data_IF_206560238923
#
_entry.id   IF_206560238923
#
_cell.length_a   1.000
_cell.length_b   1.000
_cell.length_c   1.000
_cell.angle_alpha   90.00
_cell.angle_beta   90.00
_cell.angle_gamma   90.00
#
_symmetry.space_group_name_H-M   'P 1'
#
loop_
_entity.id
_entity.type
_entity.pdbx_description
1 polymer ?
#
# COMPACT_ATOMS: atom_id res chain seq x y z
N UNK A 1 16.74 -20.97 -1.20
CA UNK A 1 16.00 -20.30 -2.64
C UNK A 1 14.26 -20.89 -1.23
N UNK A 2 14.82 -22.50 -0.48
CA UNK A 2 13.37 -22.59 0.43
C UNK A 2 13.56 -21.52 1.52
N UNK A 3 14.19 -21.14 2.37
CA UNK A 3 13.82 -19.45 3.31
C UNK A 3 12.95 -18.57 2.32
N UNK A 4 13.72 -18.37 1.08
CA UNK A 4 13.42 -17.58 0.35
C UNK A 4 11.68 -17.56 0.33
N UNK A 5 11.28 -18.74 -0.46
CA UNK A 5 9.76 -19.04 -1.05
C UNK A 5 8.81 -18.76 0.65
N UNK A 6 9.37 -19.60 1.59
CA UNK A 6 9.02 -19.49 2.63
C UNK A 6 8.64 -18.12 3.47
N UNK A 7 9.95 -17.14 3.32
CA UNK A 7 9.43 -15.73 3.51
C UNK A 7 8.31 -14.60 3.16
N UNK A 8 8.96 -15.20 1.34
CA UNK A 8 7.70 -14.59 0.63
C UNK A 8 5.84 -14.96 0.78
N UNK A 9 5.45 -16.54 0.80
CA UNK A 9 4.70 -17.26 1.30
C UNK A 9 4.19 -16.63 2.67
N UNK A 10 5.01 -16.37 3.59
CA UNK A 10 4.36 -16.06 5.04
C UNK A 10 4.35 -14.61 5.03
N UNK A 11 4.92 -13.78 4.63
CA UNK A 11 4.60 -12.14 4.29
C UNK A 11 3.21 -11.76 3.58
N UNK A 12 2.95 -12.72 2.32
CA UNK A 12 1.80 -12.31 1.52
C UNK A 12 0.62 -12.61 2.65
N UNK A 13 1.23 -14.16 3.46
CA UNK A 13 -0.17 -14.36 4.35
C UNK A 13 -0.61 -13.57 5.63
N UNK A 14 0.92 -12.74 6.13
CA UNK A 14 0.60 -11.79 6.59
C UNK A 14 -0.27 -10.26 6.47
N UNK A 15 -0.38 -10.38 5.27
CA UNK A 15 -0.73 -9.26 4.74
C UNK A 15 -2.30 -9.28 4.21
N UNK A 16 -2.39 -10.60 4.22
CA UNK A 16 -4.12 -11.20 3.77
C UNK A 16 -4.79 -10.96 5.17
N UNK A 17 -4.08 -10.42 6.12
CA UNK A 17 -4.69 -10.84 7.64
C UNK A 17 -5.32 -9.09 7.62
N UNK A 18 -4.62 -8.02 6.84
CA UNK A 18 -5.18 -6.59 7.09
C UNK A 18 -5.88 -6.37 5.84
N UNK A 19 -5.65 -7.18 4.45
CA UNK A 19 -6.33 -6.90 3.14
C UNK A 19 -7.77 -7.38 3.06
N UNK A 20 -7.96 -8.41 4.18
CA UNK A 20 -9.09 -9.39 3.99
C UNK A 20 -10.52 -8.94 4.64
N UNK A 21 -10.08 -8.07 5.99
CA UNK A 21 -11.09 -6.67 6.73
C UNK A 21 -11.36 -5.95 5.49
N UNK A 22 -10.48 -5.33 5.37
CA UNK A 22 -10.68 -4.57 3.45
C UNK A 22 -11.08 -4.69 2.59
N UNK A 23 -11.03 -5.40 2.03
CA UNK A 23 -11.76 -5.90 1.01
C UNK A 23 -13.47 -6.72 1.57
N UNK A 24 -13.71 -7.03 2.33
CA UNK A 24 -14.97 -7.51 2.76
C UNK A 24 -15.82 -6.03 3.22
N UNK A 25 -14.96 -4.67 3.57
CA UNK A 25 -15.63 -3.63 3.63
C UNK A 25 -16.25 -3.09 2.48
N UNK A 26 -15.89 -3.49 1.34
CA UNK A 26 -16.32 -3.20 -0.21
C UNK A 26 -16.90 -4.33 -0.67
N UNK A 27 -16.97 -5.31 -0.15
CA UNK A 27 -17.60 -6.94 -1.30
C UNK A 27 -17.75 -7.88 -0.29
N UNK A 28 -19.01 -8.06 -0.16
CA UNK A 28 -19.69 -9.94 0.56
C UNK A 28 -19.32 -10.94 -0.19
N UNK A 29 -18.67 -10.69 -0.89
CA UNK A 29 -18.80 -11.91 -2.01
C UNK A 29 -17.28 -12.82 -1.72
N UNK A 30 -17.28 -13.54 -1.07
CA UNK A 30 -16.15 -14.59 -0.50
C UNK A 30 -15.41 -14.91 -2.21
N UNK A 31 -16.12 -15.33 -3.03
CA UNK A 31 -15.30 -16.13 -3.94
C UNK A 31 -14.56 -14.50 -5.06
N UNK A 32 -14.99 -13.01 -4.29
CA UNK A 32 -14.15 -12.49 -5.21
C UNK A 32 -13.03 -12.29 -4.28
N UNK A 33 -13.08 -12.19 -3.19
CA UNK A 33 -11.97 -12.14 -1.79
C UNK A 33 -11.12 -13.39 -2.11
N UNK A 34 -11.52 -14.37 -2.37
CA UNK A 34 -10.47 -15.57 -2.78
C UNK A 34 -9.51 -15.11 -4.13
N UNK A 35 -10.13 -15.14 -4.94
CA UNK A 35 -9.87 -15.02 -6.38
C UNK A 35 -9.06 -14.11 -6.47
N UNK A 36 -9.17 -12.68 -5.86
CA UNK A 36 -8.45 -11.74 -5.78
C UNK A 36 -7.03 -11.85 -5.26
N UNK A 37 -7.37 -12.22 -3.98
CA UNK A 37 -5.66 -12.90 -3.03
C UNK A 37 -5.20 -14.33 -3.73
N UNK A 38 -5.80 -14.80 -4.20
CA UNK A 38 -5.33 -15.67 -5.05
C UNK A 38 -4.13 -15.34 -6.19
N UNK A 39 -5.06 -14.51 -7.12
CA UNK A 39 -3.96 -13.89 -8.19
C UNK A 39 -3.12 -12.88 -7.77
N UNK A 40 -2.60 -12.41 -6.70
CA UNK A 40 -2.21 -11.54 -5.86
C UNK A 40 -0.77 -12.58 -5.31
N UNK A 41 -0.68 -13.85 -5.46
CA UNK A 41 0.12 -14.68 -5.01
C UNK A 41 0.70 -15.65 -6.02
N UNK A 42 -0.14 -15.80 -7.14
CA UNK A 42 0.21 -16.04 -8.62
C UNK A 42 1.27 -15.58 -9.48
N UNK A 43 1.00 -14.02 -8.96
CA UNK A 43 2.00 -13.17 -9.58
C UNK A 43 3.47 -13.15 -8.95
N UNK A 44 3.29 -13.06 -7.74
CA UNK A 44 4.43 -12.80 -6.45
C UNK A 44 5.63 -13.26 -7.00
N UNK A 45 5.90 -14.24 -7.60
CA UNK A 45 7.44 -14.85 -7.85
C UNK A 45 8.09 -13.60 -8.93
N UNK A 46 7.26 -13.64 -10.17
CA UNK A 46 7.68 -12.70 -11.16
C UNK A 46 8.10 -11.26 -10.69
N UNK A 47 6.95 -11.16 -9.87
CA UNK A 47 6.95 -9.39 -9.08
C UNK A 47 7.81 -9.01 -8.99
N UNK A 48 8.46 -10.17 -7.78
CA UNK A 48 9.45 -10.18 -6.53
C UNK A 48 10.72 -9.42 -7.28
N UNK A 49 11.21 -10.32 -8.63
CA UNK A 49 12.26 -9.62 -9.24
C UNK A 49 12.34 -8.27 -9.91
N UNK A 50 11.21 -7.92 -10.36
CA UNK A 50 10.50 -6.63 -10.60
C UNK A 50 10.70 -5.66 -9.57
N UNK A 51 10.61 -6.01 -8.16
CA UNK A 51 9.94 -4.94 -6.98
C UNK A 51 11.91 -4.71 -6.61
N UNK A 52 12.52 -6.15 -7.10
CA UNK A 52 13.68 -6.08 -6.04
C UNK A 52 14.81 -4.22 -6.90
N UNK A 53 14.07 -4.37 -7.92
CA UNK A 53 15.06 -2.87 -8.31
C UNK A 53 14.18 -1.86 -8.27
N UNK A 54 12.75 -2.42 -8.34
CA UNK A 54 11.61 -0.71 -7.94
C UNK A 54 11.39 -0.04 -6.81
N UNK A 55 11.19 -0.83 -5.56
CA UNK A 55 11.68 -0.59 -4.76
C UNK A 55 12.53 0.26 -3.99
N UNK A 56 13.89 0.13 -4.82
CA UNK A 56 14.87 0.56 -4.17
C UNK A 56 14.66 2.51 -4.85
N UNK A 57 13.85 2.80 -5.76
CA UNK A 57 13.34 3.64 -6.38
C UNK A 57 11.91 4.49 -5.95
N UNK A 58 11.36 3.77 -5.19
CA UNK A 58 9.76 4.19 -4.31
C UNK A 58 10.12 4.78 -2.98
N UNK A 59 10.81 6.12 -2.94
CA UNK A 59 11.16 6.40 -1.68
C UNK A 59 9.66 7.10 -1.10
N UNK A 60 8.52 7.15 -1.78
CA UNK A 60 7.71 8.11 -0.87
C UNK A 60 6.55 7.12 -0.48
N UNK A 61 6.82 5.83 -1.23
CA UNK A 61 5.75 5.04 -1.40
C UNK A 61 5.09 4.54 0.67
N UNK A 62 6.23 4.39 1.29
CA UNK A 62 6.00 4.50 2.75
C UNK A 62 5.06 5.21 3.21
N UNK A 63 4.90 6.52 2.68
CA UNK A 63 4.41 7.95 3.41
C UNK A 63 3.35 7.71 2.80
N UNK A 64 3.10 7.12 1.35
CA UNK A 64 1.70 7.39 0.34
C UNK A 64 0.63 6.49 1.01
N UNK A 65 1.40 5.52 1.55
CA UNK A 65 0.60 4.16 2.20
C UNK A 65 0.03 4.64 3.51
N UNK A 66 1.42 5.64 4.43
CA UNK A 66 0.37 5.69 5.91
C UNK A 66 -0.97 6.33 5.73
N UNK A 67 -0.49 7.39 4.78
CA UNK A 67 -2.03 8.82 4.29
C UNK A 67 -3.15 7.62 4.15
N UNK A 68 -2.88 6.89 3.13
CA UNK A 68 -4.05 5.86 2.69
C UNK A 68 -4.08 4.78 3.87
N UNK A 69 -3.65 4.53 4.79
CA UNK A 69 -4.26 3.72 6.18
C UNK A 69 -4.76 4.41 6.86
N UNK A 70 -4.44 6.05 6.80
CA UNK A 70 -5.38 6.71 7.98
C UNK A 70 -6.72 6.86 7.32
N UNK A 71 -6.77 7.13 6.04
CA UNK A 71 -8.12 7.34 5.25
C UNK A 71 -8.73 6.51 5.17
N UNK A 72 -8.39 4.87 4.80
CA UNK A 72 -9.26 4.15 5.13
C UNK A 72 -9.51 3.42 6.42
N UNK A 73 -8.54 3.54 7.55
CA UNK A 73 -9.29 3.63 8.98
C UNK A 73 -10.49 4.38 9.30
N UNK A 74 -10.53 5.46 9.13
CA UNK A 74 -10.98 7.00 8.89
C UNK A 74 -12.57 6.15 8.46
N UNK A 75 -12.21 5.69 7.01
CA UNK A 75 -13.63 5.74 6.62
C UNK A 75 -13.73 4.30 7.19
N UNK A 76 -13.89 3.33 7.33
CA UNK A 76 -13.91 1.88 8.30
C UNK A 76 -14.79 2.52 9.35
N UNK A 77 -14.32 3.43 10.58
CA UNK A 77 -15.38 3.93 11.42
C UNK A 77 -16.39 4.89 10.77
N UNK A 78 -16.29 5.25 10.13
CA UNK A 78 -17.31 6.20 8.90
C UNK A 78 -18.41 4.95 8.86
N UNK A 79 -18.10 4.24 8.02
CA UNK A 79 -18.93 2.79 7.71
C UNK A 79 -19.73 2.02 9.05
N UNK A 80 -19.14 1.85 9.59
CA UNK A 80 -19.59 1.28 11.22
C UNK A 80 -20.52 2.23 11.41
N UNK A 81 -20.25 3.70 11.99
CA UNK A 81 -21.20 4.35 12.15
C UNK A 81 -22.24 4.66 11.53
N UNK A 82 -22.32 4.29 10.23
CA UNK A 82 -23.43 4.60 9.50
C UNK A 82 -24.30 3.35 9.68
N UNK A 83 -23.56 2.23 9.62
CA UNK A 83 -24.51 0.97 10.09
C UNK A 83 -25.51 1.11 11.47
N UNK A 84 -24.71 2.10 12.01
CA UNK A 84 -25.08 2.32 13.68
C UNK A 84 -26.15 2.91 13.96
N UNK A 85 -26.15 4.60 12.62
CA UNK A 85 -27.24 5.43 11.93
C UNK A 85 -27.55 6.04 11.29
N UNK A 86 -28.92 5.91 10.72
CA UNK A 86 -29.07 5.62 9.52
C UNK A 86 -29.52 7.27 8.59
N UNK A 87 -28.77 8.32 9.57
CA UNK A 87 -28.78 9.75 8.69
C UNK A 87 -27.31 10.47 8.29
N UNK A 88 -26.28 9.51 8.07
CA UNK A 88 -25.04 9.58 7.35
C UNK A 88 -25.01 9.57 6.30
N UNK A 89 -24.31 10.27 4.95
CA UNK A 89 -24.72 9.68 3.98
C UNK A 89 -23.76 8.66 3.47
N UNK A 90 -23.96 7.70 2.75
CA UNK A 90 -22.99 6.79 2.02
C UNK A 90 -22.13 7.46 1.49
N UNK A 91 -20.57 7.06 2.24
CA UNK A 91 -19.41 7.42 1.44
C UNK A 91 -19.30 6.31 0.23
N UNK A 92 -19.41 6.83 -1.21
CA UNK A 92 -19.38 5.95 -2.50
C UNK A 92 -18.03 5.63 -2.42
N UNK A 93 -18.08 3.96 -3.34
CA UNK A 93 -16.64 2.85 -3.02
C UNK A 93 -15.65 3.81 -3.88
N UNK A 94 -16.20 4.68 -5.09
CA UNK A 94 -15.72 5.06 -6.34
C UNK A 94 -14.80 6.12 -5.74
N UNK A 95 -15.17 7.03 -4.69
CA UNK A 95 -15.03 8.69 -4.34
C UNK A 95 -13.68 7.65 -3.72
N UNK A 96 -13.72 6.57 -2.68
CA UNK A 96 -12.63 6.05 -2.17
C UNK A 96 -11.58 5.85 -2.83
N UNK A 97 -12.18 4.95 -4.09
CA UNK A 97 -10.64 4.14 -4.83
C UNK A 97 -10.54 6.00 -5.84
N UNK A 98 -10.90 7.08 -5.83
CA UNK A 98 -10.23 7.70 -6.52
C UNK A 98 -9.46 8.17 -5.99
N UNK A 99 -9.82 8.84 -4.07
CA UNK A 99 -8.54 9.36 -3.48
C UNK A 99 -7.41 8.20 -3.38
N UNK A 100 -7.18 7.03 -3.15
CA UNK A 100 -6.74 6.40 -3.28
C UNK A 100 -5.78 6.11 -4.39
N UNK A 101 -6.15 5.78 -5.11
CA UNK A 101 -5.48 6.04 -6.20
C UNK A 101 -4.80 7.68 -6.84
N UNK A 102 -5.32 8.46 -6.37
CA UNK A 102 -4.70 9.63 -6.60
C UNK A 102 -3.22 10.23 -5.71
N UNK A 103 -3.19 9.55 -4.66
CA UNK A 103 -2.26 9.11 -3.43
C UNK A 103 -1.40 8.33 -4.00
N UNK A 104 -1.50 7.46 -4.54
CA UNK A 104 -0.88 6.24 -5.21
C UNK A 104 0.08 7.00 -6.53
N UNK A 105 -0.63 7.76 -7.61
CA UNK A 105 -0.36 8.18 -8.28
C UNK A 105 0.82 8.78 -7.80
N UNK A 106 -0.10 10.40 -7.74
CA UNK A 106 1.40 11.23 -6.57
C UNK A 106 2.29 10.92 -6.05
N UNK A 107 2.38 9.52 -4.97
CA UNK A 107 3.56 8.75 -4.27
C UNK A 107 4.71 8.28 -5.94
N UNK A 108 3.75 7.80 -6.63
CA UNK A 108 4.90 7.23 -7.27
C UNK A 108 5.13 7.73 -8.81
N UNK A 109 4.87 8.95 -9.16
CA UNK A 109 5.34 9.95 -10.36
C UNK A 109 6.68 10.51 -8.89
N UNK A 110 5.82 11.20 -7.53
CA UNK A 110 7.06 12.05 -6.89
C UNK A 110 8.61 11.00 -6.70
N UNK A 111 7.98 9.04 -6.65
CA UNK A 111 9.61 9.09 -5.99
C UNK A 111 9.77 8.93 -7.26
N UNK A 112 9.30 8.30 -8.26
CA UNK A 112 10.34 8.26 -9.56
C UNK A 112 10.89 9.18 -10.27
N UNK A 113 10.72 10.78 -9.98
CA UNK A 113 11.23 11.87 -10.39
C UNK A 113 12.59 12.22 -9.52
N UNK A 114 12.01 11.88 -7.90
CA UNK A 114 13.15 12.24 -6.99
C UNK A 114 14.13 11.07 -7.52
N UNK A 115 13.59 9.79 -7.69
CA UNK A 115 15.01 8.77 -7.68
C UNK A 115 15.78 8.90 -9.60
N UNK A 116 15.41 9.86 -10.01
CA UNK A 116 16.33 9.93 -11.18
C UNK A 116 16.48 11.19 -10.76
N UNK A 117 16.38 11.93 -9.96
CA UNK A 117 17.69 13.30 -9.47
C UNK A 117 18.20 13.38 -8.58
N UNK A 118 18.05 12.38 -8.15
CA UNK A 118 19.07 11.84 -6.76
C UNK A 118 19.22 9.98 -6.56
N UNK A 119 20.41 9.62 -7.63
CA UNK A 119 20.80 8.23 -7.83
C UNK A 119 21.03 7.42 -6.19
N UNK A 120 21.53 8.33 -4.93
CA UNK A 120 22.46 7.98 -4.22
C UNK A 120 21.06 7.86 -3.16
N UNK A 121 19.85 8.43 -3.31
CA UNK A 121 18.61 8.13 -2.43
C UNK A 121 17.73 6.81 -2.20
N UNK A 122 18.15 5.74 -1.94
CA UNK A 122 17.59 4.25 -1.62
C UNK A 122 16.47 4.66 -0.72
N UNK A 123 15.64 3.95 -1.32
CA UNK A 123 14.25 3.42 -0.59
C UNK A 123 14.51 2.72 0.51
N UNK A 124 14.18 3.00 2.13
CA UNK A 124 14.10 2.24 3.42
C UNK A 124 12.66 1.86 3.60
N UNK A 125 12.43 0.59 3.41
CA UNK A 125 10.80 0.04 3.91
C UNK A 125 10.92 0.36 5.53
N UNK A 126 9.66 1.67 5.70
CA UNK A 126 9.86 1.40 7.04
C UNK A 126 10.17 2.55 7.93
N UNK A 127 10.99 3.76 7.01
CA UNK A 127 11.42 4.57 7.41
C UNK A 127 10.57 5.80 6.89
N UNK A 128 9.78 6.69 7.74
CA UNK A 128 8.66 8.06 7.02
C UNK A 128 10.09 8.94 6.31
N UNK A 129 11.19 9.20 7.01
CA UNK A 129 12.03 10.21 6.74
C UNK A 129 13.48 9.33 6.50
N UNK A 130 14.15 9.45 5.33
CA UNK A 130 15.75 9.13 5.52
C UNK A 130 16.28 9.70 5.01
N UNK A 131 17.70 10.45 6.08
CA UNK A 131 18.41 11.47 5.12
C UNK A 131 18.23 12.67 4.77
N UNK A 132 18.22 13.95 5.66
CA UNK A 132 19.09 15.19 5.42
C UNK A 132 20.65 15.27 5.65
N UNK A 133 20.96 14.84 4.41
CA UNK A 133 22.13 15.44 3.94
C UNK A 133 23.13 15.21 5.47
N UNK A 134 24.16 15.11 5.13
CA UNK A 134 25.75 14.83 5.58
C UNK A 134 26.19 16.10 5.14
N UNK A 135 26.86 16.83 6.02
CA UNK A 135 27.99 17.56 5.37
C UNK A 135 27.50 19.63 4.99
N UNK A 136 27.65 20.74 5.62
CA UNK A 136 28.12 21.49 5.53
C UNK A 136 29.00 22.07 6.61
N UNK A 137 30.24 22.62 6.48
CA UNK A 137 30.65 23.31 7.49
C UNK A 137 30.84 22.66 9.01
N UNK A 138 31.98 22.85 9.98
CA UNK A 138 33.14 23.32 9.74
C UNK A 138 34.57 23.01 10.35
#
# INVERSE_FOLDING_TARGET
MFLVLIAIASTDLLFALDSIPATFGVTSEPFLVFAANAFALLGLRALYFLLKGLLDKLIYLSLGLSIILMFIGVKLIFTYLHETWSEVPKIPTLFSLAVIGLILTISTIASVVKSRKDPTAHAHAGRVTGAKKSEKAE
#
